data_IF_281300846647
#
_entry.id   IF_281300846647
#
_cell.length_a   1.000
_cell.length_b   1.000
_cell.length_c   1.000
_cell.angle_alpha   90.00
_cell.angle_beta   90.00
_cell.angle_gamma   90.00
#
_symmetry.space_group_name_H-M   'P 1'
#
loop_
_entity.id
_entity.type
_entity.pdbx_description
1 polymer ?
#
# COMPACT_ATOMS: atom_id res chain seq x y z
N UNK A 1 21.80 7.34 16.66
CA UNK A 1 20.37 7.54 16.06
C UNK A 1 20.18 8.00 14.66
N UNK A 2 19.22 7.29 14.02
CA UNK A 2 18.70 7.88 12.42
C UNK A 2 17.50 9.10 12.45
N UNK A 3 17.84 9.86 11.74
CA UNK A 3 16.95 11.23 11.22
C UNK A 3 16.53 10.62 10.35
N UNK A 4 14.82 10.84 10.01
CA UNK A 4 13.79 10.43 9.67
C UNK A 4 12.67 11.60 8.98
N UNK A 5 13.00 11.95 7.82
CA UNK A 5 12.02 12.80 7.39
C UNK A 5 11.13 12.13 6.57
N UNK A 6 9.95 12.23 7.16
CA UNK A 6 8.57 12.02 6.61
C UNK A 6 7.74 12.58 5.61
N UNK A 7 7.68 12.59 4.45
CA UNK A 7 6.60 13.72 3.39
C UNK A 7 5.61 13.69 3.21
N UNK A 8 4.83 13.93 3.08
CA UNK A 8 3.18 13.84 3.33
C UNK A 8 2.57 13.70 4.49
N UNK A 9 2.69 14.49 5.23
CA UNK A 9 2.14 14.86 7.20
C UNK A 9 0.30 14.31 7.07
N UNK A 10 0.11 13.92 7.86
CA UNK A 10 -0.91 13.66 8.20
C UNK A 10 -1.59 12.39 7.18
N UNK A 11 -1.04 12.00 6.87
CA UNK A 11 -1.42 10.77 5.46
C UNK A 11 -1.74 8.97 6.45
N UNK A 12 -2.51 8.21 6.41
CA UNK A 12 -2.51 7.31 6.74
C UNK A 12 -1.65 6.27 7.06
N UNK A 13 -0.54 6.33 6.15
CA UNK A 13 0.69 5.69 6.50
C UNK A 13 1.49 6.28 7.01
N UNK A 14 1.82 7.72 6.54
CA UNK A 14 3.24 8.20 7.07
C UNK A 14 2.79 8.25 8.61
N UNK A 15 1.75 8.61 8.84
CA UNK A 15 1.24 8.66 10.50
C UNK A 15 1.45 7.48 11.31
N UNK A 16 1.44 6.33 10.65
CA UNK A 16 1.43 5.26 11.38
C UNK A 16 3.13 5.18 11.34
N UNK A 17 3.91 5.13 10.40
CA UNK A 17 4.82 4.41 10.20
C UNK A 17 5.48 5.97 11.31
N UNK A 18 5.41 7.00 11.46
CA UNK A 18 6.19 7.68 12.53
C UNK A 18 5.62 7.72 13.69
N UNK A 19 4.48 6.64 14.48
CA UNK A 19 3.67 6.61 15.71
C UNK A 19 5.01 5.15 15.83
N UNK A 20 5.17 4.28 14.60
CA UNK A 20 5.97 3.11 15.14
C UNK A 20 7.51 3.45 15.38
N UNK A 21 8.33 4.21 14.65
CA UNK A 21 9.45 4.58 14.89
C UNK A 21 9.86 5.23 16.49
N UNK A 22 8.94 5.83 16.40
CA UNK A 22 8.77 6.50 17.97
C UNK A 22 8.59 5.63 19.15
N UNK A 23 8.20 4.38 18.87
CA UNK A 23 8.51 3.48 20.08
C UNK A 23 9.95 3.36 20.25
N UNK A 24 11.12 3.61 19.41
CA UNK A 24 12.65 3.47 19.33
C UNK A 24 12.95 4.65 19.69
N UNK A 25 12.92 5.88 20.60
CA UNK A 25 13.26 6.91 20.26
C UNK A 25 15.09 6.86 20.83
N UNK A 26 15.47 6.43 20.96
CA UNK A 26 17.05 6.03 21.12
C UNK A 26 17.50 5.85 19.80
N UNK A 27 16.55 5.16 18.97
CA UNK A 27 17.26 4.86 17.92
C UNK A 27 16.59 5.69 16.54
N UNK A 28 15.47 6.46 16.71
CA UNK A 28 15.25 7.12 15.30
C UNK A 28 14.39 8.47 16.21
N UNK A 29 14.67 9.52 15.34
CA UNK A 29 14.58 10.94 15.62
C UNK A 29 13.50 11.31 14.39
N UNK A 30 11.92 11.85 14.29
CA UNK A 30 11.41 11.72 13.50
C UNK A 30 10.68 12.91 12.89
N UNK A 31 10.69 13.53 12.15
CA UNK A 31 9.93 14.41 11.56
C UNK A 31 9.13 14.29 9.97
N UNK A 32 7.46 14.94 10.10
CA UNK A 32 7.00 15.41 9.12
C UNK A 32 6.89 16.59 8.49
N UNK A 33 6.90 16.71 7.23
CA UNK A 33 6.61 17.85 6.08
C UNK A 33 5.35 17.48 5.48
N UNK A 34 4.85 18.52 5.06
CA UNK A 34 3.80 18.52 3.97
C UNK A 34 4.48 19.26 2.71
N UNK A 35 3.82 18.07 2.02
CA UNK A 35 4.65 18.79 0.56
C UNK A 35 3.30 19.91 -0.34
N UNK A 36 1.86 20.04 0.24
CA UNK A 36 1.89 21.38 -0.53
C UNK A 36 2.36 22.22 -0.40
N UNK A 37 1.74 23.38 -1.44
CA UNK A 37 2.66 24.83 -1.69
C UNK A 37 4.13 25.22 -1.02
N UNK A 38 4.97 23.93 -1.78
CA UNK A 38 6.27 24.14 -1.47
C UNK A 38 6.67 23.99 -0.29
N UNK A 39 6.09 23.67 0.49
CA UNK A 39 6.55 23.83 2.19
C UNK A 39 7.63 23.16 2.84
N UNK A 40 7.84 22.23 2.33
CA UNK A 40 9.33 21.13 2.19
C UNK A 40 10.43 21.93 2.08
N UNK A 41 10.36 22.50 0.99
CA UNK A 41 11.56 23.63 0.29
C UNK A 41 11.88 24.26 1.58
N UNK A 42 11.21 24.90 2.88
CA UNK A 42 11.66 25.37 4.03
C UNK A 42 12.31 24.36 5.32
N UNK A 43 12.02 22.95 4.76
CA UNK A 43 12.78 22.45 5.85
C UNK A 43 14.24 21.62 5.28
N UNK A 44 14.80 22.24 6.65
CA UNK A 44 16.65 21.71 6.88
C UNK A 44 17.13 20.24 6.13
N UNK A 45 17.19 19.86 5.12
CA UNK A 45 17.20 18.67 4.77
C UNK A 45 18.57 18.05 5.01
N UNK A 46 19.25 18.53 5.51
CA UNK A 46 20.93 18.74 5.71
C UNK A 46 20.67 17.72 7.44
N UNK A 47 19.67 17.88 7.69
CA UNK A 47 19.50 17.24 9.35
C UNK A 47 19.28 15.61 9.30
N UNK A 48 18.99 14.61 7.97
CA UNK A 48 18.36 14.02 7.65
C UNK A 48 18.75 12.96 7.27
N UNK A 49 19.41 11.84 7.94
CA UNK A 49 19.37 10.62 7.13
C UNK A 49 18.74 9.85 5.96
N UNK A 50 18.07 9.98 6.12
CA UNK A 50 16.51 9.05 5.43
C UNK A 50 15.23 10.02 5.11
N UNK A 51 14.82 10.29 3.98
CA UNK A 51 13.60 10.96 3.52
C UNK A 51 13.14 9.54 3.30
N UNK A 52 11.56 9.25 3.88
CA UNK A 52 10.49 8.03 3.72
C UNK A 52 9.21 9.13 2.92
N UNK A 53 8.95 9.13 1.63
CA UNK A 53 8.00 9.70 0.46
C UNK A 53 6.95 8.67 0.48
N UNK A 54 5.62 9.68 1.46
CA UNK A 54 4.37 8.94 1.39
C UNK A 54 3.74 9.51 0.58
N UNK A 55 4.03 11.05 0.16
CA UNK A 55 3.34 11.79 -0.34
C UNK A 55 2.74 11.40 -1.65
N UNK A 56 1.45 11.70 -2.17
CA UNK A 56 0.56 10.76 -3.38
C UNK A 56 -0.81 11.29 -3.36
N UNK A 57 -1.19 11.32 -4.85
CA UNK A 57 -2.55 11.46 -4.55
C UNK A 57 -3.01 9.89 -5.02
N UNK A 58 -3.78 9.32 -4.21
CA UNK A 58 -4.53 7.75 -4.67
C UNK A 58 -5.51 7.93 -4.27
N UNK A 59 -6.78 6.73 -4.85
CA UNK A 59 -7.99 6.65 -4.16
C UNK A 59 -9.18 7.57 -4.79
N UNK A 60 -8.95 8.41 -6.14
CA UNK A 60 -9.70 9.36 -6.58
C UNK A 60 -10.05 8.77 -7.36
N UNK A 61 -11.61 8.96 -7.98
CA UNK A 61 -12.41 8.14 -9.07
C UNK A 61 -11.10 8.52 -10.30
N UNK A 62 -10.86 7.77 -11.22
CA UNK A 62 -9.61 8.40 -12.18
C UNK A 62 -10.44 8.97 -13.55
N UNK A 63 -11.26 10.45 -12.99
CA UNK A 63 -11.39 11.11 -13.92
C UNK A 63 -9.94 11.79 -15.03
N UNK A 64 -10.24 11.48 -16.31
CA UNK A 64 -9.13 11.71 -17.53
C UNK A 64 -8.76 13.15 -17.40
N UNK A 65 -9.19 14.05 -16.67
CA UNK A 65 -9.14 15.63 -16.81
C UNK A 65 -7.67 15.43 -15.21
N UNK A 66 -8.23 14.50 -14.50
CA UNK A 66 -6.82 14.46 -13.23
C UNK A 66 -5.66 13.89 -13.62
N UNK A 67 -5.63 13.77 -14.80
CA UNK A 67 -4.39 12.93 -15.14
C UNK A 67 -3.13 13.87 -14.82
N UNK A 68 -2.95 15.01 -15.79
CA UNK A 68 -1.54 16.07 -15.19
C UNK A 68 -2.00 16.64 -13.78
N UNK A 69 -2.54 16.41 -13.03
CA UNK A 69 -2.27 16.37 -11.25
C UNK A 69 -1.94 15.48 -10.81
N UNK A 70 -2.13 14.09 -11.58
CA UNK A 70 -1.35 12.57 -10.83
C UNK A 70 -0.08 12.66 -11.61
N UNK A 71 0.04 13.51 -12.58
CA UNK A 71 1.90 13.25 -13.04
C UNK A 71 2.51 14.59 -12.18
N UNK A 72 1.82 15.76 -11.82
CA UNK A 72 2.77 16.33 -11.37
C UNK A 72 3.04 15.97 -10.12
N UNK A 73 2.11 15.09 -9.23
CA UNK A 73 2.22 15.09 -8.13
C UNK A 73 2.73 13.66 -7.48
N UNK A 74 2.57 12.97 -8.24
CA UNK A 74 3.60 11.58 -8.05
C UNK A 74 4.49 11.33 -8.62
N UNK A 75 4.31 11.70 -10.05
CA UNK A 75 5.81 12.09 -10.53
C UNK A 75 6.52 12.88 -10.18
N UNK A 76 6.76 14.30 -10.78
CA UNK A 76 7.33 15.34 -10.75
C UNK A 76 8.17 15.84 -9.28
N UNK A 77 7.01 16.01 -8.11
CA UNK A 77 7.51 16.66 -6.99
C UNK A 77 8.08 15.25 -6.60
N UNK A 78 7.57 14.21 -6.60
CA UNK A 78 8.52 13.21 -6.07
C UNK A 78 10.04 12.82 -6.59
N UNK A 79 10.28 13.31 -7.81
CA UNK A 79 11.53 13.17 -8.55
C UNK A 79 12.26 14.54 -7.84
N UNK A 80 11.78 15.69 -7.85
CA UNK A 80 12.19 17.01 -7.17
C UNK A 80 12.76 17.11 -6.00
N UNK A 81 11.63 16.11 -4.60
CA UNK A 81 12.07 15.93 -3.27
C UNK A 81 13.36 15.21 -3.39
N UNK A 82 13.45 14.15 -4.07
CA UNK A 82 14.22 13.05 -4.35
C UNK A 82 15.68 13.91 -4.85
N UNK A 83 15.85 14.89 -5.85
CA UNK A 83 16.91 15.30 -5.82
C UNK A 83 17.36 16.33 -4.78
N UNK A 84 16.08 16.96 -4.26
CA UNK A 84 17.15 18.00 -2.97
C UNK A 84 17.30 17.42 -1.99
N UNK A 85 16.36 15.92 -1.94
CA UNK A 85 17.12 15.43 -0.76
C UNK A 85 18.33 14.61 -0.81
N UNK A 86 18.96 14.29 -1.97
CA UNK A 86 20.03 13.77 -2.63
C UNK A 86 21.27 15.29 -2.42
N UNK A 87 20.82 16.38 -2.98
CA UNK A 87 21.91 17.82 -2.98
C UNK A 87 21.96 18.05 -1.55
N UNK A 88 21.34 17.49 -0.57
CA UNK A 88 21.08 17.79 1.00
C UNK A 88 21.89 16.65 1.49
N UNK A 89 22.47 16.23 0.83
CA UNK A 89 23.48 14.50 1.80
C UNK A 89 22.45 13.81 2.32
N UNK A 90 21.16 13.60 2.15
CA UNK A 90 20.29 12.42 2.81
C UNK A 90 21.16 11.13 2.11
N UNK A 91 20.61 10.25 2.76
CA UNK A 91 21.77 8.92 1.90
C UNK A 91 20.95 7.88 1.59
N UNK A 92 19.16 8.18 2.40
CA UNK A 92 18.27 7.10 2.05
C UNK A 92 17.30 7.76 1.27
N UNK A 93 16.44 7.06 0.24
CA UNK A 93 14.93 7.63 -0.17
C UNK A 93 14.21 6.94 -0.35
N UNK A 94 13.23 6.34 0.25
CA UNK A 94 12.43 5.17 0.35
C UNK A 94 11.04 5.67 0.07
N UNK A 95 11.07 5.63 -1.07
CA UNK A 95 9.60 5.70 -2.16
C UNK A 95 8.51 4.37 -1.64
N UNK A 96 6.93 5.65 -1.46
CA UNK A 96 6.11 4.43 -1.31
C UNK A 96 5.33 4.41 -2.86
N UNK A 97 5.73 3.61 -3.40
CA UNK A 97 5.27 3.60 -5.22
C UNK A 97 3.94 2.61 -4.34
N UNK A 98 3.29 1.47 -5.42
CA UNK A 98 2.08 0.83 -5.41
C UNK A 98 2.06 -0.26 -6.64
N UNK A 99 1.16 -1.74 -5.87
CA UNK A 99 1.22 -2.75 -7.00
C UNK A 99 0.37 -2.42 -7.80
N UNK A 100 -0.24 -1.11 -7.94
CA UNK A 100 -0.64 -0.67 -9.25
C UNK A 100 -0.05 -0.31 -10.60
N UNK A 101 1.82 -0.06 -10.64
CA UNK A 101 2.34 -0.11 -11.51
C UNK A 101 2.20 -1.45 -12.21
N UNK A 102 1.87 -2.54 -11.87
CA UNK A 102 1.16 -3.64 -12.55
C UNK A 102 0.25 -3.84 -13.08
N UNK A 103 -0.32 -4.28 -14.74
CA UNK A 103 -1.82 -4.09 -14.92
C UNK A 103 -2.67 -4.78 -14.00
N UNK A 104 -3.82 -4.15 -13.75
CA UNK A 104 -5.21 -4.65 -13.03
C UNK A 104 -6.17 -5.44 -13.72
N UNK A 105 -5.99 -6.59 -13.62
CA UNK A 105 -7.01 -7.34 -14.72
C UNK A 105 -8.46 -7.08 -14.14
N UNK A 106 -9.29 -6.69 -15.28
CA UNK A 106 -10.49 -6.48 -15.04
C UNK A 106 -11.43 -7.73 -15.24
N UNK A 107 -11.09 -8.94 -15.49
CA UNK A 107 -11.62 -10.83 -15.35
C UNK A 107 -11.40 -11.29 -13.95
N UNK A 108 -11.81 -12.14 -13.49
CA UNK A 108 -11.90 -13.22 -13.38
C UNK A 108 -10.65 -13.82 -13.16
N UNK A 109 -9.72 -13.96 -14.45
CA UNK A 109 -8.95 -15.10 -14.10
C UNK A 109 -7.35 -13.78 -13.48
N UNK A 110 -7.81 -12.59 -12.46
CA UNK A 110 -7.01 -12.32 -11.45
C UNK A 110 -5.53 -11.54 -12.33
N UNK A 111 -5.29 -11.67 -11.08
CA UNK A 111 -3.60 -10.59 -11.34
C UNK A 111 -2.14 -11.64 -10.59
N UNK A 112 -1.74 -12.28 -10.92
CA UNK A 112 -0.59 -13.19 -10.36
C UNK A 112 0.50 -12.29 -10.82
N UNK A 113 1.44 -11.68 -10.23
CA UNK A 113 2.73 -11.17 -9.88
C UNK A 113 4.06 -12.14 -9.56
N UNK A 114 4.85 -12.53 -10.85
CA UNK A 114 6.18 -13.12 -10.83
C UNK A 114 7.05 -11.88 -10.75
N UNK A 115 8.13 -13.03 -10.54
CA UNK A 115 9.81 -11.84 -10.40
C UNK A 115 9.87 -11.43 -11.88
N UNK A 116 9.26 -12.36 -12.65
CA UNK A 116 9.68 -12.15 -14.29
C UNK A 116 8.43 -11.14 -14.56
N UNK A 117 7.18 -10.76 -13.76
CA UNK A 117 6.70 -9.97 -14.74
C UNK A 117 6.74 -8.48 -14.55
N UNK A 118 6.75 -7.85 -15.80
CA UNK A 118 7.37 -6.47 -16.10
C UNK A 118 6.32 -5.21 -15.66
N UNK A 119 6.63 -4.20 -15.15
CA UNK A 119 5.47 -3.83 -14.80
C UNK A 119 4.49 -2.99 -16.06
N UNK A 120 3.37 -2.85 -16.38
CA UNK A 120 2.75 -2.36 -17.37
C UNK A 120 1.20 -2.17 -16.82
N UNK A 121 1.60 -0.54 -16.22
CA UNK A 121 0.13 -0.06 -15.72
C UNK A 121 -0.98 0.40 -16.75
N UNK A 122 -2.13 -0.01 -16.43
CA UNK A 122 -3.57 0.67 -17.44
C UNK A 122 -4.16 1.83 -16.94
N UNK A 123 -3.60 2.62 -16.09
CA UNK A 123 -4.09 3.69 -15.48
C UNK A 123 -3.09 5.29 -16.03
N UNK A 124 -3.62 5.72 -15.60
CA UNK A 124 -2.68 7.27 -15.29
C UNK A 124 -1.48 7.59 -13.52
N UNK A 125 -2.86 6.76 -12.96
CA UNK A 125 -1.98 6.75 -11.27
C UNK A 125 -0.49 5.59 -11.43
N UNK A 126 -1.25 4.43 -12.27
CA UNK A 126 -0.13 3.67 -11.96
C UNK A 126 1.29 3.95 -12.89
N UNK A 127 0.32 4.66 -13.83
CA UNK A 127 2.16 5.53 -14.97
C UNK A 127 2.88 6.44 -14.40
N UNK A 128 1.94 7.17 -13.50
CA UNK A 128 2.49 8.50 -12.73
C UNK A 128 3.61 7.60 -11.59
N UNK A 129 3.26 6.46 -10.65
CA UNK A 129 4.48 5.92 -10.09
C UNK A 129 4.96 5.28 -10.89
N UNK A 130 5.58 4.90 -11.72
CA UNK A 130 6.16 3.88 -12.67
C UNK A 130 7.21 5.06 -13.23
N UNK A 131 6.43 5.74 -13.60
CA UNK A 131 7.63 6.88 -13.99
C UNK A 131 8.37 7.94 -13.20
N UNK A 132 8.25 7.48 -11.88
CA UNK A 132 8.40 8.45 -10.61
C UNK A 132 9.97 6.83 -10.32
N UNK A 133 9.08 6.05 -9.96
CA UNK A 133 10.28 5.09 -9.97
C UNK A 133 11.43 4.84 -11.17
N UNK A 134 11.06 5.31 -12.26
CA UNK A 134 12.35 5.34 -13.42
C UNK A 134 12.79 6.50 -12.66
N UNK A 135 12.60 7.81 -12.57
CA UNK A 135 13.25 9.16 -12.17
C UNK A 135 14.13 8.95 -11.31
N UNK A 136 13.41 8.09 -10.16
CA UNK A 136 14.81 7.72 -8.78
C UNK A 136 15.85 6.91 -8.70
N UNK A 137 15.44 6.23 -9.78
CA UNK A 137 16.63 4.76 -10.54
C UNK A 137 17.56 5.48 -10.86
N UNK A 138 17.48 6.73 -11.64
CA UNK A 138 18.23 7.85 -12.34
C UNK A 138 19.20 8.45 -11.22
N UNK A 139 18.93 8.32 -10.02
CA UNK A 139 19.62 9.52 -8.65
C UNK A 139 20.16 8.31 -8.18
N UNK A 140 19.95 7.07 -8.46
CA UNK A 140 20.65 5.97 -7.22
C UNK A 140 22.39 6.65 -7.53
N UNK A 141 22.93 6.13 -6.21
CA UNK A 141 24.93 5.84 -6.47
C UNK A 141 25.30 5.29 -5.20
N UNK A 142 26.03 5.12 -4.86
CA UNK A 142 26.84 4.96 -3.99
C UNK A 142 26.41 5.53 -2.33
N UNK A 143 26.36 7.22 -2.70
CA UNK A 143 26.02 7.57 -1.26
C UNK A 143 24.74 7.63 -1.19
N UNK A 144 23.72 7.82 -2.12
CA UNK A 144 22.52 8.27 -1.90
C UNK A 144 21.46 6.56 -2.39
N UNK A 145 21.09 5.59 -1.75
CA UNK A 145 20.01 4.62 -1.64
C UNK A 145 18.91 5.10 -2.23
N UNK A 146 18.23 4.51 -3.58
CA UNK A 146 16.67 4.58 -3.84
C UNK A 146 15.92 2.85 -3.24
N UNK A 147 15.28 3.26 -2.60
CA UNK A 147 14.28 1.97 -1.81
C UNK A 147 12.90 2.37 -2.43
N UNK A 148 12.28 1.57 -3.05
CA UNK A 148 11.48 1.59 -4.03
C UNK A 148 10.20 0.22 -3.40
N UNK A 149 8.93 0.57 -2.89
CA UNK A 149 8.10 -0.09 -2.02
C UNK A 149 7.03 -0.03 -2.88
N UNK A 150 6.56 -1.37 -3.35
CA UNK A 150 5.43 -1.52 -4.31
C UNK A 150 4.61 -2.61 -3.00
N UNK A 151 3.74 -1.90 -1.86
CA UNK A 151 2.97 -2.53 -1.36
C UNK A 151 1.65 -3.12 -2.53
N UNK A 152 1.27 -4.16 -2.03
CA UNK A 152 -0.20 -4.74 -1.46
C UNK A 152 -1.58 -3.48 -1.29
N UNK A 153 -2.70 -3.93 -1.44
CA UNK A 153 -3.63 -3.33 -0.71
C UNK A 153 -3.16 -3.36 1.00
N UNK A 154 -2.84 -1.76 1.32
CA UNK A 154 -2.44 -1.66 3.25
C UNK A 154 -4.14 -1.16 3.28
N UNK A 155 -3.66 -1.84 5.04
CA UNK A 155 -5.32 -1.89 5.10
C UNK A 155 -4.97 -1.36 7.05
N UNK A 156 -5.69 -1.38 8.16
CA UNK A 156 -5.54 -1.50 9.40
C UNK A 156 -6.40 -0.04 9.95
N UNK A 157 -6.67 0.09 11.03
CA UNK A 157 -7.06 0.81 12.24
C UNK A 157 -6.88 2.34 11.19
N UNK A 158 -8.11 2.83 11.20
CA UNK A 158 -8.04 4.30 10.23
C UNK A 158 -8.55 4.31 9.25
N UNK A 159 -8.17 3.10 8.21
CA UNK A 159 -7.95 3.36 6.88
C UNK A 159 -9.47 3.60 6.36
N UNK A 160 -9.49 4.68 5.19
CA UNK A 160 -10.56 4.52 4.31
C UNK A 160 -11.02 3.81 3.03
N UNK A 161 -10.54 2.57 2.64
CA UNK A 161 -10.27 1.89 1.82
C UNK A 161 -11.70 1.02 1.80
N UNK A 162 -11.41 -0.64 0.77
CA UNK A 162 -12.77 -1.55 0.73
C UNK A 162 -12.61 -2.03 2.03
N UNK A 163 -12.26 -2.80 2.72
CA UNK A 163 -11.98 -3.65 3.60
C UNK A 163 -13.62 -3.13 4.93
N UNK A 164 -13.21 -1.84 5.41
CA UNK A 164 -14.60 -1.33 5.99
C UNK A 164 -15.86 -1.74 5.69
N UNK A 165 -15.73 -1.63 4.03
CA UNK A 165 -17.17 -2.00 3.43
C UNK A 165 -17.88 -3.37 3.07
N UNK A 166 -16.45 -4.26 3.06
CA UNK A 166 -16.70 -5.66 3.12
C UNK A 166 -17.27 -5.74 4.51
N UNK A 167 -16.65 -5.28 5.49
CA UNK A 167 -16.88 -5.68 6.77
C UNK A 167 -18.65 -5.16 7.36
N UNK A 168 -18.74 -4.13 6.73
CA UNK A 168 -20.12 -3.48 6.56
C UNK A 168 -21.20 -4.66 6.02
N UNK A 169 -21.24 -5.56 4.83
CA UNK A 169 -21.62 -6.23 3.94
C UNK A 169 -21.74 -7.05 4.98
N UNK A 170 -20.71 -8.10 5.44
CA UNK A 170 -20.06 -9.16 6.35
C UNK A 170 -21.86 -9.21 7.09
N UNK A 171 -21.71 -7.92 7.97
CA UNK A 171 -23.29 -7.77 8.92
C UNK A 171 -24.21 -7.40 8.54
N UNK A 172 -24.32 -7.00 7.19
CA UNK A 172 -25.60 -6.96 6.69
C UNK A 172 -26.58 -8.07 5.73
N UNK A 173 -25.92 -8.48 5.31
CA UNK A 173 -26.13 -10.01 4.23
C UNK A 173 -25.90 -11.62 5.33
N UNK A 174 -26.92 -12.15 5.32
CA UNK A 174 -27.71 -13.14 5.80
C UNK A 174 -26.80 -14.59 5.13
N UNK A 175 -26.25 -13.88 3.55
CA UNK A 175 -25.82 -15.31 2.72
C UNK A 175 -24.42 -14.34 2.17
N UNK A 176 -23.55 -15.18 1.54
CA UNK A 176 -22.70 -14.95 0.89
C UNK A 176 -21.97 -15.80 0.01
N UNK A 177 -21.50 -16.06 -0.97
CA UNK A 177 -20.95 -16.82 -2.20
C UNK A 177 -19.35 -17.59 -1.94
N UNK A 178 -19.71 -18.54 -1.65
CA UNK A 178 -18.26 -19.54 -1.69
C UNK A 178 -17.24 -19.70 -2.75
N UNK A 179 -16.91 -18.29 -3.12
CA UNK A 179 -15.85 -18.10 -4.17
C UNK A 179 -14.23 -17.77 -3.54
N UNK A 180 -13.58 -18.53 -3.49
CA UNK A 180 -12.26 -18.69 -2.64
C UNK A 180 -11.39 -17.82 -4.11
N UNK A 181 -10.67 -16.65 -3.21
CA UNK A 181 -9.72 -16.29 -3.99
C UNK A 181 -8.72 -16.22 -2.91
N UNK A 182 -7.32 -15.51 -3.81
CA UNK A 182 -5.91 -15.26 -3.21
C UNK A 182 -5.84 -13.60 -3.49
N UNK A 183 -5.47 -13.06 -2.00
CA UNK A 183 -4.83 -11.71 -2.27
C UNK A 183 -3.90 -11.23 -1.62
N UNK A 184 -2.96 -10.80 -2.09
CA UNK A 184 -1.98 -10.05 -1.52
C UNK A 184 -2.69 -9.11 -0.60
N UNK A 185 -2.26 -8.90 0.60
CA UNK A 185 -2.76 -7.50 1.60
C UNK A 185 -1.45 -7.48 2.70
N UNK A 186 -1.81 -6.13 2.69
CA UNK A 186 -0.74 -5.57 4.19
C UNK A 186 -0.94 -4.76 4.92
N UNK A 187 -0.53 -5.69 6.60
CA UNK A 187 -1.21 -4.62 7.47
C UNK A 187 -0.40 -3.78 7.76
N UNK A 188 -0.74 -2.07 8.05
CA UNK A 188 -0.16 -1.07 8.60
C UNK A 188 1.16 -1.17 9.06
N UNK A 189 1.01 -1.88 10.42
CA UNK A 189 1.91 -2.20 11.45
C UNK A 189 3.08 -3.11 10.43
N UNK A 190 3.06 -4.27 9.83
CA UNK A 190 3.95 -4.81 8.88
C UNK A 190 4.63 -4.46 8.12
N UNK A 191 3.71 -3.12 7.22
CA UNK A 191 4.41 -1.78 6.45
C UNK A 191 5.69 -1.12 7.79
N UNK A 192 5.11 -0.81 8.84
CA UNK A 192 5.63 0.26 9.32
C UNK A 192 6.99 -0.53 10.06
N UNK A 193 7.26 -1.91 10.81
CA UNK A 193 8.11 -2.29 10.78
C UNK A 193 8.91 -3.00 9.53
N UNK A 194 8.19 -3.11 8.53
CA UNK A 194 9.18 -3.48 7.25
C UNK A 194 9.87 -1.99 6.82
N UNK A 195 9.60 -1.03 6.99
CA UNK A 195 9.73 1.00 6.47
C UNK A 195 11.10 0.65 7.89
N UNK A 196 10.87 0.34 9.08
CA UNK A 196 12.18 0.49 9.90
C UNK A 196 13.12 -0.27 9.48
N UNK A 197 12.94 -1.69 8.80
CA UNK A 197 14.34 -2.84 8.67
C UNK A 197 14.94 -2.18 7.22
N UNK A 198 14.18 -1.76 6.73
CA UNK A 198 14.75 -1.19 5.72
C UNK A 198 15.99 0.21 5.91
N UNK A 199 15.29 0.85 6.98
CA UNK A 199 16.36 2.01 7.25
C UNK A 199 17.70 1.49 8.09
N UNK A 200 17.13 0.81 9.22
CA UNK A 200 18.29 -0.17 9.63
C UNK A 200 19.49 -0.65 9.05
N UNK A 201 18.96 -1.46 7.50
CA UNK A 201 20.03 -2.08 7.30
C UNK A 201 20.27 -1.52 6.08
N UNK A 202 19.88 -0.12 5.61
CA UNK A 202 19.90 0.71 4.64
C UNK A 202 20.12 0.11 3.06
N UNK A 203 18.83 -0.36 3.03
CA UNK A 203 18.77 -1.30 1.68
C UNK A 203 17.93 -0.74 0.76
N UNK A 204 19.12 -0.52 -0.45
CA UNK A 204 18.44 -0.15 -1.95
C UNK A 204 17.53 -1.14 -2.79
N UNK A 205 16.77 -0.74 -3.59
CA UNK A 205 15.95 -2.15 -4.56
C UNK A 205 14.86 -1.68 -4.60
N UNK A 206 13.82 -2.58 -5.39
CA UNK A 206 12.61 -2.74 -5.17
C UNK A 206 11.68 -3.65 -4.16
N UNK A 207 10.79 -3.58 -3.69
CA UNK A 207 10.84 -4.37 -2.52
C UNK A 207 9.22 -4.41 -2.55
N UNK A 208 8.32 -6.05 -1.94
CA UNK A 208 7.04 -6.46 -2.63
C UNK A 208 6.30 -6.30 -1.08
N UNK A 209 6.65 -5.85 -0.27
CA UNK A 209 6.38 -6.65 1.49
C UNK A 209 4.49 -7.06 1.18
N UNK A 210 4.39 -7.82 1.60
CA UNK A 210 2.58 -8.83 1.82
C UNK A 210 2.63 -9.12 3.28
N UNK A 211 1.60 -9.67 3.82
CA UNK A 211 1.61 -10.08 5.00
C UNK A 211 1.77 -11.98 4.72
N UNK A 212 2.00 -12.55 6.16
CA UNK A 212 2.72 -13.88 5.74
C UNK A 212 1.52 -15.13 5.14
N UNK A 213 0.14 -14.52 5.43
CA UNK A 213 -0.44 -15.75 4.81
C UNK A 213 -1.47 -14.49 3.30
N UNK A 214 -2.03 -15.09 2.37
CA UNK A 214 -2.78 -14.63 1.15
C UNK A 214 -4.27 -14.60 2.11
N UNK A 215 -4.95 -13.66 2.20
CA UNK A 215 -6.45 -12.99 2.16
C UNK A 215 -7.22 -13.78 1.12
N UNK A 216 -8.58 -14.47 1.82
CA UNK A 216 -9.50 -15.02 1.16
C UNK A 216 -10.84 -13.97 1.50
N UNK A 217 -11.51 -13.37 0.53
CA UNK A 217 -12.39 -12.68 0.75
C UNK A 217 -13.43 -13.31 1.42
N UNK A 218 -13.80 -14.54 1.32
CA UNK A 218 -14.70 -15.82 1.95
C UNK A 218 -14.19 -15.68 3.73
N UNK A 219 -13.16 -15.70 3.98
CA UNK A 219 -12.42 -15.66 5.31
C UNK A 219 -12.30 -14.88 5.74
N UNK A 220 -12.33 -13.44 5.31
CA UNK A 220 -12.01 -11.88 6.07
C UNK A 220 -13.95 -11.71 5.71
N UNK A 221 -15.08 -12.07 4.92
CA UNK A 221 -16.35 -11.96 5.32
C UNK A 221 -16.47 -12.57 6.69
N UNK A 222 -16.60 -13.99 7.01
CA UNK A 222 -16.20 -14.78 8.04
C UNK A 222 -15.60 -14.23 9.19
N UNK A 223 -14.62 -13.90 9.16
CA UNK A 223 -13.92 -13.02 10.63
C UNK A 223 -14.50 -11.20 10.82
N UNK A 224 -15.28 -10.94 9.88
CA UNK A 224 -15.96 -9.75 10.38
C UNK A 224 -17.37 -10.22 10.94
N UNK A 225 -17.89 -10.98 10.21
CA UNK A 225 -19.62 -11.84 10.77
C UNK A 225 -19.40 -11.95 12.44
N UNK A 226 -18.06 -13.08 12.09
CA UNK A 226 -17.77 -13.42 13.67
C UNK A 226 -17.52 -12.30 14.92
N UNK A 227 -16.98 -11.32 14.35
CA UNK A 227 -16.53 -10.51 15.18
C UNK A 227 -17.42 -9.12 15.81
N UNK A 228 -18.44 -9.36 14.89
CA UNK A 228 -19.70 -8.78 15.24
C UNK A 228 -21.16 -9.11 15.29
N UNK A 229 -20.44 -10.69 15.93
CA UNK A 229 -21.73 -11.46 16.42
C UNK A 229 -23.07 -11.92 15.32
N UNK A 230 -22.60 -11.77 13.77
CA UNK A 230 -23.20 -11.74 12.72
C UNK A 230 -22.96 -13.32 12.20
N UNK A 231 -24.33 -13.72 11.82
CA UNK A 231 -24.40 -15.45 11.41
C UNK A 231 -24.24 -14.72 9.56
N UNK A 232 -23.34 -15.17 9.07
CA UNK A 232 -23.21 -16.08 7.55
C UNK A 232 -23.45 -16.78 7.00
N UNK A 233 -24.05 -17.47 6.24
CA UNK A 233 -23.95 -18.49 5.20
C UNK A 233 -23.30 -18.71 4.25
N UNK A 234 -22.40 -19.08 3.91
CA UNK A 234 -21.05 -19.34 3.01
C UNK A 234 -21.81 -20.23 2.00
N UNK A 235 -22.38 -20.01 0.68
CA UNK A 235 -23.01 -21.12 -0.31
C UNK A 235 -22.49 -21.24 -1.26
N UNK A 236 -21.91 -21.92 -1.94
CA UNK A 236 -21.82 -22.64 -3.84
C UNK A 236 -22.66 -22.05 -4.48
N UNK A 237 -24.23 -22.26 -3.51
CA UNK A 237 -25.22 -21.64 -4.83
C UNK A 237 -25.50 -20.56 -5.34
N UNK A 238 -24.87 -19.71 -4.91
CA UNK A 238 -24.37 -17.95 -5.35
C UNK A 238 -23.15 -17.81 -6.20
N UNK A 239 -22.53 -18.87 -6.07
CA UNK A 239 -21.27 -18.62 -7.72
C UNK A 239 -21.72 -18.17 -8.86
N UNK A 240 -23.14 -19.15 -9.43
CA UNK A 240 -22.97 -18.63 -10.66
C UNK A 240 -23.90 -16.97 -10.88
N UNK A 241 -23.95 -16.58 -9.60
CA UNK A 241 -24.39 -15.02 -9.47
C UNK A 241 -23.28 -14.37 -9.61
N UNK A 242 -22.15 -14.94 -8.86
CA UNK A 242 -20.74 -14.58 -8.83
C UNK A 242 -20.37 -14.14 -10.63
N UNK A 243 -20.53 -15.08 -11.36
CA UNK A 243 -19.81 -15.53 -12.25
C UNK A 243 -20.41 -14.39 -13.69
N UNK A 244 -21.85 -14.48 -13.53
CA UNK A 244 -22.74 -13.74 -14.31
C UNK A 244 -22.64 -12.25 -14.03
N UNK A 245 -22.77 -11.98 -12.32
CA UNK A 245 -21.90 -10.60 -12.08
C UNK A 245 -21.21 -10.10 -12.75
N UNK A 246 -20.02 -10.68 -12.50
CA UNK A 246 -18.24 -10.44 -13.30
C UNK A 246 -18.67 -10.03 -14.62
N UNK A 247 -19.39 -10.41 -15.42
CA UNK A 247 -19.79 -10.07 -17.00
C UNK A 247 -20.23 -8.06 -17.24
N UNK A 248 -20.70 -8.34 -16.06
CA UNK A 248 -22.00 -6.52 -15.62
C UNK A 248 -21.12 -5.54 -15.10
N UNK A 249 -20.67 -6.43 -13.73
CA UNK A 249 -20.35 -5.44 -12.89
C UNK A 249 -18.95 -5.13 -12.36
N UNK A 250 -18.09 -4.24 -12.66
CA UNK A 250 -16.99 -4.63 -12.33
C UNK A 250 -15.95 -4.09 -10.93
N UNK A 251 -17.13 -4.71 -10.35
CA UNK A 251 -16.91 -4.80 -8.49
C UNK A 251 -16.88 -6.28 -8.41
N UNK A 252 -17.32 -6.85 -9.40
CA UNK A 252 -17.30 -8.53 -9.09
C UNK A 252 -16.04 -8.95 -9.58
N UNK A 253 -15.14 -8.79 -10.39
CA UNK A 253 -13.87 -9.29 -10.38
C UNK A 253 -12.87 -8.27 -9.17
N UNK A 254 -13.02 -6.70 -8.90
CA UNK A 254 -12.43 -6.27 -8.00
C UNK A 254 -12.41 -7.16 -6.84
N UNK A 255 -13.46 -7.86 -6.12
CA UNK A 255 -13.99 -8.32 -5.07
C UNK A 255 -13.22 -9.97 -4.91
N UNK A 256 -13.90 -10.46 -6.03
CA UNK A 256 -13.76 -12.03 -6.28
C UNK A 256 -12.71 -12.59 -7.22
N UNK A 257 -11.67 -12.14 -7.63
CA UNK A 257 -10.82 -12.36 -8.38
C UNK A 257 -9.19 -12.57 -7.44
N UNK A 258 -8.42 -13.19 -8.08
CA UNK A 258 -7.05 -13.43 -7.47
C UNK A 258 -6.14 -12.70 -7.91
N UNK A 259 -5.47 -11.86 -7.23
CA UNK A 259 -4.69 -10.67 -6.56
C UNK A 259 -3.63 -10.68 -6.13
N UNK A 260 -2.26 -11.19 -5.85
CA UNK A 260 -1.73 -11.41 -5.25
C UNK A 260 -0.07 -11.43 -5.87
N UNK A 261 1.39 -11.37 -5.11
CA UNK A 261 2.44 -11.35 -5.29
C UNK A 261 2.81 -12.85 -4.59
N UNK A 262 3.53 -13.60 -5.65
CA UNK A 262 3.92 -15.10 -5.04
C UNK A 262 4.86 -14.54 -3.82
N UNK A 263 5.05 -15.76 -2.62
CA UNK A 263 5.65 -15.64 -1.50
C UNK A 263 7.17 -15.13 -2.24
N UNK A 264 7.96 -15.99 -2.79
CA UNK A 264 9.55 -15.41 -2.88
C UNK A 264 9.84 -14.17 -3.19
N UNK A 265 8.67 -13.38 -3.76
CA UNK A 265 8.78 -12.14 -3.60
C UNK A 265 8.74 -11.23 -3.10
N UNK A 266 8.67 -11.49 -1.65
CA UNK A 266 8.31 -11.33 -0.37
C UNK A 266 9.44 -11.69 0.97
N UNK A 267 10.33 -12.59 0.77
CA UNK A 267 11.22 -13.31 1.57
C UNK A 267 12.74 -11.97 1.65
N UNK A 268 12.83 -11.68 2.72
CA UNK A 268 13.78 -10.63 3.18
C UNK A 268 14.95 -11.22 4.36
N UNK A 269 16.09 -11.09 4.28
CA UNK A 269 16.99 -11.22 5.69
C UNK A 269 16.51 -10.80 6.75
N UNK A 270 15.20 -10.26 7.09
CA UNK A 270 14.93 -9.58 8.78
C UNK A 270 12.85 -10.48 8.86
N UNK A 271 13.12 -10.01 9.74
CA UNK A 271 11.09 -10.52 9.62
C UNK A 271 10.41 -9.05 9.97
N UNK A 272 9.29 -8.85 9.68
CA UNK A 272 8.40 -7.53 9.75
C UNK A 272 7.16 -8.15 9.76
N UNK A 273 6.90 -9.33 10.06
CA UNK A 273 5.35 -9.87 10.58
C UNK A 273 4.80 -9.85 11.68
N UNK A 274 4.91 -8.78 12.39
CA UNK A 274 4.16 -8.00 13.68
C UNK A 274 2.91 -8.45 14.40
N UNK A 275 2.09 -8.34 12.81
CA UNK A 275 0.81 -9.28 13.35
C UNK A 275 0.25 -9.96 12.43
N UNK A 276 -0.39 -10.93 13.29
CA UNK A 276 -1.74 -11.97 12.44
C UNK A 276 -2.17 -11.63 11.07
N UNK A 277 -2.87 -12.38 10.21
CA UNK A 277 -3.94 -11.52 9.21
C UNK A 277 -5.06 -11.79 9.99
N UNK A 278 -5.50 -12.67 10.89
CA UNK A 278 -6.65 -12.92 11.90
C UNK A 278 -6.42 -11.75 13.04
N UNK A 279 -5.32 -11.20 13.62
CA UNK A 279 -5.50 -10.43 14.90
C UNK A 279 -5.57 -9.05 13.73
N UNK A 280 -5.12 -9.16 12.72
CA UNK A 280 -5.15 -7.67 11.85
C UNK A 280 -6.53 -7.13 11.18
N UNK A 281 -7.79 -8.07 11.59
CA UNK A 281 -9.13 -7.40 11.10
C UNK A 281 -9.63 -7.38 12.82
N UNK A 282 -9.15 -7.63 13.92
CA UNK A 282 -9.85 -7.40 14.74
C UNK A 282 -9.65 -5.76 15.49
N UNK A 283 -10.84 -5.47 15.66
CA UNK A 283 -10.86 -3.73 15.49
C UNK A 283 -11.17 -3.18 14.82
N UNK A 284 -11.34 -3.21 13.29
CA UNK A 284 -11.27 -2.44 12.30
C UNK A 284 -12.94 -1.72 12.14
N UNK A 285 -12.32 -0.87 11.83
CA UNK A 285 -14.21 -0.18 11.57
C UNK A 285 -15.01 -0.80 10.04
N UNK A 286 -16.38 -0.66 10.36
CA UNK A 286 -17.37 -1.10 9.22
C UNK A 286 -17.87 0.02 8.85
N UNK A 287 -17.45 0.04 7.48
CA UNK A 287 -18.38 1.55 7.24
C UNK A 287 -19.18 1.32 5.43
N UNK A 288 -20.49 1.67 5.56
CA UNK A 288 -21.36 1.68 4.26
C UNK A 288 -20.79 2.24 3.30
N UNK A 289 -19.92 3.49 3.51
CA UNK A 289 -19.61 4.22 2.25
C UNK A 289 -18.09 5.02 2.83
N UNK A 290 -17.42 4.97 1.72
CA UNK A 290 -16.52 5.48 1.61
C UNK A 290 -15.93 6.91 2.05
N UNK A 291 -16.69 7.94 2.47
CA UNK A 291 -16.67 8.84 2.56
C UNK A 291 -16.45 9.23 4.01
#
# INVERSE_FOLDING_TARGET
MQRVLITGANSFVGTNIEKWLMKEPEKFAVDTVDTMNEVWKKADFTKYDVVFHVAGIAHVDPKPELAPLYYKVNRDLTIEIAKWAKEHGVKQFIYMSSRIVYHASKSMKGNITLPTTQPNPNDFYGDSKLQAENGLRELECDTFKISIIRPPMIYGKGNKGNLPRLGWLATKTPVFPAWHNKRSMLHVNNLAEFVKQLIIHKMGGTFYPQNSEYADTVEIVRLFAKEHGHRIWITRLLNPLVWLGAKFLPAVPKMFSDSYYVKEMSQYPFDYQVVSFEDSLKGLEIRKSMR
#
